data_IF_904055766807
#
_entry.id   IF_904055766807
#
_cell.length_a   1.000
_cell.length_b   1.000
_cell.length_c   1.000
_cell.angle_alpha   90.00
_cell.angle_beta   90.00
_cell.angle_gamma   90.00
#
_symmetry.space_group_name_H-M   'P 1'
#
loop_
_entity.id
_entity.type
_entity.pdbx_description
1 polymer ?
#
# COMPACT_ATOMS: atom_id res chain seq x y z
N UNK A 1 -5.52 15.72 45.31
CA UNK A 1 -5.61 14.80 44.55
C UNK A 1 -7.27 14.89 43.71
N UNK A 2 -6.80 14.77 42.35
CA UNK A 2 -7.70 15.27 41.33
C UNK A 2 -7.71 14.40 40.46
N UNK A 3 -9.15 13.73 40.53
CA UNK A 3 -9.44 12.47 39.23
C UNK A 3 -9.51 12.92 38.07
N UNK A 4 -9.19 12.09 36.97
CA UNK A 4 -9.03 12.62 35.94
C UNK A 4 -10.22 11.52 35.10
N UNK A 5 -11.27 11.79 34.63
CA UNK A 5 -12.36 11.65 34.30
C UNK A 5 -12.00 11.06 32.67
N UNK A 6 -11.82 9.98 32.28
CA UNK A 6 -11.40 8.74 31.15
C UNK A 6 -12.95 9.32 30.63
N UNK A 7 -12.75 10.47 29.19
CA UNK A 7 -13.62 10.32 28.45
C UNK A 7 -13.90 9.07 27.37
N UNK A 8 -14.86 8.43 26.99
CA UNK A 8 -15.02 7.57 26.10
C UNK A 8 -14.68 8.33 24.81
N UNK A 9 -14.71 7.28 23.93
CA UNK A 9 -14.10 7.54 22.51
C UNK A 9 -15.75 6.84 21.93
N UNK A 10 -16.22 7.54 21.16
CA UNK A 10 -17.45 7.82 20.18
C UNK A 10 -17.63 6.54 19.41
N UNK A 11 -17.99 4.99 19.27
CA UNK A 11 -18.18 4.26 18.56
C UNK A 11 -18.96 4.26 17.25
N UNK A 12 -18.01 4.93 16.33
CA UNK A 12 -18.37 5.36 14.69
C UNK A 12 -18.55 3.68 13.99
N UNK A 13 -20.08 3.34 14.08
CA UNK A 13 -20.20 1.85 12.81
C UNK A 13 -20.39 2.72 11.31
N UNK A 14 -19.25 2.08 10.72
CA UNK A 14 -19.70 2.72 9.42
C UNK A 14 -20.16 1.27 8.54
N UNK A 15 -21.34 1.57 8.31
CA UNK A 15 -22.29 0.99 7.63
C UNK A 15 -21.04 0.22 5.82
N UNK A 16 -20.88 -1.28 5.92
CA UNK A 16 -20.10 -1.92 4.90
C UNK A 16 -20.73 -1.11 3.56
N UNK A 17 -19.85 -0.26 2.54
CA UNK A 17 -20.35 -0.34 1.86
C UNK A 17 -20.28 -0.42 0.55
N UNK A 18 -21.02 -1.85 0.06
CA UNK A 18 -20.17 -2.67 -0.98
C UNK A 18 -20.25 -2.13 -2.08
N UNK A 19 -18.57 -1.93 -2.71
CA UNK A 19 -18.14 -2.01 -3.97
C UNK A 19 -18.27 -2.41 -4.83
N UNK A 20 -19.49 -1.73 -5.76
CA UNK A 20 -20.39 -2.19 -7.08
C UNK A 20 -20.29 -1.23 -7.86
N UNK A 21 -18.81 -2.54 -9.03
CA UNK A 21 -18.21 -1.45 -10.02
C UNK A 21 -17.14 -2.70 -10.39
N UNK A 22 -17.70 -3.87 -10.43
CA UNK A 22 -17.07 -4.96 -11.00
C UNK A 22 -17.94 -5.95 -11.76
N UNK A 23 -17.96 -6.08 -12.68
CA UNK A 23 -18.78 -7.34 -13.82
C UNK A 23 -17.72 -7.51 -14.30
N UNK A 24 -17.22 -8.99 -13.76
CA UNK A 24 -15.61 -9.58 -14.58
C UNK A 24 -16.02 -9.55 -16.53
N UNK A 25 -15.15 -9.75 -16.90
CA UNK A 25 -15.09 -10.08 -18.28
C UNK A 25 -13.89 -11.04 -18.50
N UNK A 26 -13.78 -12.24 -18.36
CA UNK A 26 -12.81 -13.75 -18.71
C UNK A 26 -12.06 -13.91 -20.22
N UNK A 27 -10.92 -13.39 -20.42
CA UNK A 27 -10.24 -14.51 -21.51
C UNK A 27 -8.77 -14.79 -21.72
N UNK A 28 -8.67 -15.68 -21.18
CA UNK A 28 -6.85 -16.11 -20.94
C UNK A 28 -7.29 -17.42 -22.71
N UNK A 29 -6.05 -17.22 -23.42
CA UNK A 29 -5.67 -19.06 -23.91
C UNK A 29 -4.14 -18.86 -24.48
N UNK A 30 -3.60 -19.90 -24.73
CA UNK A 30 -2.00 -19.83 -24.58
C UNK A 30 -1.05 -20.22 -25.72
N UNK A 31 0.37 -20.36 -25.33
CA UNK A 31 1.48 -21.04 -26.11
C UNK A 31 1.98 -20.49 -27.18
N UNK A 32 2.95 -20.42 -27.91
CA UNK A 32 4.32 -20.88 -27.38
C UNK A 32 5.66 -20.70 -28.35
N UNK A 33 6.91 -20.10 -28.28
CA UNK A 33 8.03 -20.79 -28.41
C UNK A 33 9.11 -19.73 -28.90
N UNK A 34 10.06 -20.84 -28.15
CA UNK A 34 11.94 -20.31 -28.85
C UNK A 34 12.77 -19.43 -27.35
N UNK A 35 13.88 -20.26 -26.80
CA UNK A 35 14.23 -20.13 -26.28
C UNK A 35 16.01 -19.32 -27.14
N UNK A 36 17.11 -18.62 -26.68
CA UNK A 36 18.30 -18.91 -25.75
C UNK A 36 18.89 -18.69 -24.77
N UNK A 37 20.06 -19.33 -24.52
CA UNK A 37 20.84 -19.52 -23.01
C UNK A 37 21.68 -18.52 -23.16
N UNK A 38 21.80 -17.34 -22.00
CA UNK A 38 23.32 -16.94 -21.12
C UNK A 38 22.30 -16.28 -20.17
N UNK A 39 22.61 -16.94 -18.89
CA UNK A 39 22.83 -15.81 -17.86
C UNK A 39 21.59 -14.14 -17.44
N UNK A 40 20.38 -14.83 -18.06
CA UNK A 40 19.29 -14.03 -17.44
C UNK A 40 18.69 -14.27 -15.99
N UNK A 41 19.28 -13.69 -14.82
CA UNK A 41 18.66 -13.18 -13.83
C UNK A 41 17.18 -12.93 -14.58
N UNK A 42 16.27 -13.50 -14.46
CA UNK A 42 15.18 -13.58 -14.99
C UNK A 42 14.63 -13.08 -13.49
N UNK A 43 14.62 -11.65 -13.11
CA UNK A 43 13.64 -10.83 -12.05
C UNK A 43 12.64 -10.73 -13.11
N UNK A 44 11.44 -11.61 -12.80
CA UNK A 44 10.42 -11.70 -13.62
C UNK A 44 9.33 -9.97 -13.28
N UNK A 45 9.47 -8.91 -14.21
CA UNK A 45 8.82 -7.86 -13.55
C UNK A 45 7.64 -8.23 -12.94
N UNK A 46 7.50 -7.21 -11.55
CA UNK A 46 6.71 -7.16 -10.78
C UNK A 46 5.19 -6.27 -10.94
N UNK A 47 3.99 -7.08 -11.33
CA UNK A 47 3.17 -6.91 -11.89
C UNK A 47 2.45 -5.76 -11.04
N UNK A 48 1.68 -4.57 -11.73
CA UNK A 48 0.56 -3.68 -11.43
C UNK A 48 -0.15 -4.73 -10.81
N UNK A 49 -1.18 -4.97 -11.78
CA UNK A 49 -2.31 -5.94 -11.40
C UNK A 49 -2.42 -7.01 -10.39
N UNK A 50 -1.08 -7.52 -10.14
CA UNK A 50 -0.82 -8.53 -9.32
C UNK A 50 -0.49 -7.48 -7.54
N UNK A 51 0.04 -6.52 -7.89
CA UNK A 51 0.02 -5.94 -6.69
C UNK A 51 -1.26 -5.28 -6.28
N UNK A 52 -2.10 -4.92 -6.96
CA UNK A 52 -3.56 -4.40 -6.79
C UNK A 52 -4.46 -5.36 -6.48
N UNK A 53 -4.25 -6.46 -6.57
CA UNK A 53 -5.21 -7.68 -6.12
C UNK A 53 -4.90 -7.89 -4.94
N UNK A 54 -3.24 -7.72 -4.33
CA UNK A 54 -2.89 -8.14 -3.14
C UNK A 54 -3.38 -7.18 -2.19
N UNK A 55 -3.10 -6.12 -2.12
CA UNK A 55 -3.64 -4.77 -2.08
C UNK A 55 -4.63 -4.93 -1.46
N UNK A 56 -5.84 -4.93 -2.21
CA UNK A 56 -7.26 -4.94 -1.85
C UNK A 56 -7.44 -5.98 -1.25
N UNK A 57 -6.87 -7.93 -1.26
CA UNK A 57 -7.09 -8.65 -0.61
C UNK A 57 -6.77 -8.75 1.35
N UNK A 58 -5.79 -7.82 1.27
CA UNK A 58 -5.19 -7.49 2.63
C UNK A 58 -5.81 -7.05 3.21
N UNK A 59 -6.08 -5.35 2.38
CA UNK A 59 -6.49 -4.17 3.04
C UNK A 59 -7.80 -4.28 3.75
N UNK A 60 -8.84 -5.51 3.44
CA UNK A 60 -10.18 -5.98 3.76
C UNK A 60 -9.75 -6.96 5.05
N UNK A 61 -8.63 -7.49 5.41
CA UNK A 61 -8.52 -8.12 6.38
C UNK A 61 -8.65 -7.65 8.10
N UNK A 62 -9.55 -8.06 8.75
CA UNK A 62 -9.35 -7.86 10.19
C UNK A 62 -8.09 -7.06 10.42
N UNK A 63 -8.76 -5.60 11.62
CA UNK A 63 -7.59 -4.73 12.09
C UNK A 63 -6.67 -4.07 10.82
N UNK A 64 -6.40 -4.57 9.42
CA UNK A 64 -6.09 -4.07 8.60
C UNK A 64 -5.80 -2.50 7.81
N UNK A 65 -7.52 -2.24 7.61
CA UNK A 65 -8.24 -1.27 7.17
C UNK A 65 -7.66 -0.52 8.55
N UNK A 66 -8.17 -0.40 9.45
CA UNK A 66 -8.46 0.41 10.86
C UNK A 66 -6.66 0.90 11.00
N UNK A 67 -5.63 -0.22 11.10
CA UNK A 67 -4.17 0.43 11.18
C UNK A 67 -3.96 1.73 9.91
N UNK A 68 -4.28 0.48 8.65
CA UNK A 68 -3.86 1.84 7.49
C UNK A 68 -4.76 3.51 7.89
N UNK A 69 -5.58 3.26 7.59
CA UNK A 69 -6.37 4.42 8.34
C UNK A 69 -5.64 5.25 9.62
N UNK A 70 -5.13 4.86 10.77
CA UNK A 70 -4.34 5.58 11.60
C UNK A 70 -3.05 5.81 11.06
N UNK A 71 -2.52 4.92 10.42
CA UNK A 71 -0.98 5.23 9.94
C UNK A 71 -1.35 6.54 8.93
N UNK A 72 -2.00 6.31 7.79
CA UNK A 72 -2.59 8.02 7.26
C UNK A 72 -3.05 9.15 7.85
N UNK A 73 -3.41 9.05 9.09
CA UNK A 73 -4.01 10.21 9.81
C UNK A 73 -3.35 10.34 10.70
N UNK A 74 -2.01 9.94 11.75
CA UNK A 74 -1.59 9.88 12.82
C UNK A 74 0.13 10.11 12.56
N UNK A 75 0.17 9.34 11.58
CA UNK A 75 1.76 9.23 11.11
C UNK A 75 2.44 9.66 9.69
N UNK A 76 1.36 10.59 8.82
CA UNK A 76 1.18 10.82 7.73
C UNK A 76 1.71 9.72 6.24
N UNK A 77 1.63 8.66 6.31
CA UNK A 77 2.19 7.28 6.07
C UNK A 77 1.10 7.22 4.77
N UNK A 78 1.89 6.67 4.00
CA UNK A 78 1.57 6.31 2.88
C UNK A 78 0.67 4.81 2.61
N UNK A 79 -0.71 4.54 3.07
CA UNK A 79 -1.42 3.41 2.84
C UNK A 79 -0.83 2.15 1.85
N UNK A 80 -0.90 3.38 0.35
CA UNK A 80 -0.02 2.10 -1.01
C UNK A 80 1.03 1.52 -0.54
N UNK A 81 2.37 2.76 0.07
CA UNK A 81 3.67 2.45 0.18
C UNK A 81 3.58 0.95 1.33
N UNK A 82 3.19 1.17 2.42
CA UNK A 82 2.72 0.05 3.21
C UNK A 82 2.48 -1.24 2.85
N UNK A 83 1.46 -0.84 1.87
CA UNK A 83 0.71 -1.91 1.46
C UNK A 83 1.79 -2.58 0.32
N UNK A 84 2.93 -1.99 -0.11
CA UNK A 84 3.86 -2.49 -1.39
C UNK A 84 4.47 -3.00 -0.20
N UNK A 85 5.52 -2.78 0.93
CA UNK A 85 6.17 -3.28 1.83
C UNK A 85 5.61 -4.88 2.16
N UNK A 86 4.58 -4.70 2.54
CA UNK A 86 4.43 -6.33 2.92
C UNK A 86 4.19 -7.27 1.72
N UNK A 87 3.67 -6.28 0.69
CA UNK A 87 3.93 -7.67 -0.85
C UNK A 87 5.11 -7.82 -0.88
N UNK A 88 6.51 -7.30 -0.73
CA UNK A 88 7.65 -7.40 -0.86
C UNK A 88 8.17 -8.56 -0.07
N UNK A 89 7.95 -8.43 1.31
CA UNK A 89 8.14 -8.84 2.75
C UNK A 89 7.56 -10.61 2.24
N UNK A 90 6.28 -10.45 1.45
CA UNK A 90 5.78 -12.05 1.30
C UNK A 90 6.39 -13.10 0.33
N UNK A 91 7.55 -11.89 -1.05
CA UNK A 91 7.67 -11.93 -1.62
C UNK A 91 9.51 -12.69 -1.30
N UNK A 92 10.02 -12.12 0.06
CA UNK A 92 11.30 -12.24 0.37
C UNK A 92 12.39 -11.47 -0.31
N UNK A 93 11.46 -10.26 -0.99
CA UNK A 93 12.29 -9.18 -1.37
C UNK A 93 12.93 -8.09 -0.60
N UNK A 94 13.81 -7.72 -0.30
CA UNK A 94 14.28 -6.47 0.48
C UNK A 94 14.60 -5.55 0.19
N UNK A 95 14.83 -4.34 0.36
CA UNK A 95 14.91 -3.22 -0.11
C UNK A 95 16.07 -2.36 0.33
N UNK A 96 16.83 -1.97 -0.08
CA UNK A 96 18.28 -0.82 0.48
C UNK A 96 17.28 0.35 1.01
N UNK A 97 18.25 1.29 1.95
CA UNK A 97 17.60 2.29 2.12
C UNK A 97 17.22 3.40 1.09
N UNK A 98 18.07 3.28 0.27
CA UNK A 98 18.37 4.23 -1.09
C UNK A 98 16.46 3.53 -2.01
N UNK A 99 16.73 2.21 -2.24
CA UNK A 99 15.36 2.28 -2.91
C UNK A 99 14.09 2.21 -2.14
N UNK A 100 13.95 2.20 -0.87
CA UNK A 100 12.80 2.82 -0.25
C UNK A 100 12.65 4.22 0.02
N UNK A 101 13.27 5.48 -0.10
CA UNK A 101 13.60 6.71 -0.66
C UNK A 101 13.04 7.15 -1.64
N UNK A 102 13.39 6.26 -2.82
CA UNK A 102 13.30 6.55 -4.21
C UNK A 102 11.65 6.19 -4.53
N UNK A 103 11.40 5.30 -3.69
CA UNK A 103 9.18 4.97 -3.96
C UNK A 103 9.20 6.22 -3.05
N UNK A 104 9.62 6.37 -1.80
CA UNK A 104 8.78 7.80 -1.41
C UNK A 104 8.38 8.80 -1.64
N UNK A 105 9.60 9.45 -2.82
CA UNK A 105 9.81 10.21 -3.41
C UNK A 105 9.22 10.33 -4.77
N UNK A 106 8.81 9.28 -5.51
CA UNK A 106 8.23 8.80 -6.35
C UNK A 106 6.71 9.19 -6.33
N UNK A 107 6.01 8.78 -4.48
CA UNK A 107 4.90 9.57 -4.26
C UNK A 107 4.63 10.84 -3.82
N UNK A 108 5.76 11.96 -3.72
CA UNK A 108 5.44 13.37 -3.14
C UNK A 108 4.64 13.79 -4.07
N UNK A 109 4.98 14.17 -5.49
CA UNK A 109 4.17 14.92 -5.93
C UNK A 109 2.50 14.57 -5.99
N UNK A 110 2.04 13.35 -5.63
CA UNK A 110 0.59 12.91 -6.12
C UNK A 110 0.07 12.81 -4.45
N UNK A 111 1.03 12.86 -3.62
CA UNK A 111 0.74 12.79 -2.47
C UNK A 111 0.07 14.32 -2.25
N UNK A 112 0.98 15.14 -1.96
CA UNK A 112 0.20 16.77 -2.14
C UNK A 112 -1.35 16.39 -2.13
N UNK A 113 -1.33 16.44 -3.78
CA UNK A 113 -2.83 16.70 -4.76
C UNK A 113 -4.12 15.65 -3.62
N UNK A 114 -3.45 14.62 -3.44
CA UNK A 114 -4.13 13.38 -3.08
C UNK A 114 -4.86 13.76 -1.62
N UNK A 115 -4.13 14.46 -0.77
CA UNK A 115 -4.39 15.33 0.32
C UNK A 115 -5.25 16.34 0.35
N UNK A 116 -4.98 17.09 -0.60
CA UNK A 116 -5.85 18.33 -1.23
C UNK A 116 -7.47 17.84 -1.66
N UNK A 117 -7.58 16.78 -2.50
CA UNK A 117 -8.47 16.15 -2.48
C UNK A 117 -9.40 15.89 -1.45
N UNK A 118 -8.90 14.75 -0.11
CA UNK A 118 -9.43 14.09 0.85
C UNK A 118 -10.02 15.87 1.45
N UNK A 119 -9.45 16.66 1.22
CA UNK A 119 -9.90 17.85 2.09
C UNK A 119 -11.23 18.05 1.61
N UNK A 120 -11.27 18.23 0.30
CA UNK A 120 -12.44 18.64 -0.65
C UNK A 120 -13.49 17.82 -0.44
N UNK A 121 -12.82 16.65 -0.53
CA UNK A 121 -14.35 15.11 -0.38
C UNK A 121 -14.68 15.40 0.76
N UNK A 122 -14.16 16.01 1.70
CA UNK A 122 -14.66 16.08 2.99
C UNK A 122 -15.82 17.00 3.38
N UNK A 123 -14.99 18.42 2.44
CA UNK A 123 -15.18 19.59 2.87
C UNK A 123 -17.33 19.27 1.98
N UNK A 124 -17.03 19.17 1.15
CA UNK A 124 -18.33 18.65 -0.18
C UNK A 124 -19.30 17.47 0.57
N UNK A 125 -19.13 16.83 1.16
CA UNK A 125 -20.07 15.59 1.74
C UNK A 125 -21.15 16.29 2.03
N UNK A 126 -21.38 16.97 3.44
CA UNK A 126 -22.67 17.43 3.85
C UNK A 126 -23.78 18.38 2.68
N UNK A 127 -22.98 18.34 1.17
CA UNK A 127 -23.86 19.36 -0.15
C UNK A 127 -24.11 18.20 -1.11
N UNK A 128 -23.28 16.84 -0.75
CA UNK A 128 -23.63 16.11 -1.90
C UNK A 128 -25.06 14.76 -1.98
N UNK A 129 -25.26 14.00 -2.27
CA UNK A 129 -25.83 13.10 -2.42
C UNK A 129 -25.11 12.01 -2.31
N UNK A 130 -25.40 10.40 -1.75
CA UNK A 130 -25.06 9.36 -1.61
C UNK A 130 -24.27 8.90 -3.49
N UNK A 131 -24.73 9.29 -4.60
CA UNK A 131 -24.09 8.98 -5.60
C UNK A 131 -23.08 10.09 -6.00
N UNK A 132 -23.42 11.31 -6.07
CA UNK A 132 -22.49 12.40 -5.68
C UNK A 132 -21.14 12.25 -5.00
N UNK A 133 -21.51 11.56 -3.75
CA UNK A 133 -20.36 11.56 -2.78
C UNK A 133 -19.63 10.38 -3.29
N UNK A 134 -20.16 9.34 -3.83
CA UNK A 134 -19.68 7.87 -4.45
C UNK A 134 -18.30 8.07 -5.35
N UNK A 135 -19.19 9.58 -6.85
CA UNK A 135 -18.61 9.30 -7.77
C UNK A 135 -16.92 10.22 -7.10
N UNK A 136 -16.73 11.00 -6.23
CA UNK A 136 -15.55 11.63 -5.20
C UNK A 136 -14.85 10.41 -4.51
N UNK A 137 -15.71 9.69 -4.24
CA UNK A 137 -14.51 8.17 -4.01
C UNK A 137 -13.90 7.26 -4.93
N UNK A 138 -14.29 7.24 -6.07
CA UNK A 138 -13.99 6.51 -7.54
C UNK A 138 -13.05 7.04 -7.74
N UNK A 139 -13.17 8.27 -7.88
CA UNK A 139 -12.06 8.96 -8.40
C UNK A 139 -10.54 9.19 -7.02
N UNK A 140 -10.87 9.28 -6.09
CA UNK A 140 -10.04 9.31 -5.26
C UNK A 140 -9.11 7.63 -5.15
N UNK A 141 -10.12 6.85 -5.69
CA UNK A 141 -9.68 5.17 -5.95
C UNK A 141 -8.95 5.23 -7.16
N UNK A 142 -8.88 5.97 -8.37
CA UNK A 142 -8.31 5.92 -9.58
C UNK A 142 -7.18 7.00 -9.54
N UNK A 143 -6.77 7.80 -8.55
CA UNK A 143 -5.18 8.42 -8.03
C UNK A 143 -4.81 7.25 -6.96
N UNK A 144 -5.35 6.62 -6.44
CA UNK A 144 -4.35 5.43 -5.27
C UNK A 144 -4.05 4.56 -6.44
N UNK A 145 -4.58 3.77 -7.70
CA UNK A 145 -4.15 3.26 -8.35
C UNK A 145 -3.16 3.76 -9.34
N UNK A 146 -3.17 5.12 -9.62
CA UNK A 146 -2.16 5.38 -10.54
C UNK A 146 -0.68 5.38 -9.58
N UNK A 147 -1.03 5.80 -8.29
CA UNK A 147 0.19 5.44 -7.29
C UNK A 147 0.74 4.42 -7.20
N UNK A 148 -0.20 3.47 -6.99
CA UNK A 148 0.17 1.75 -7.05
C UNK A 148 0.89 1.58 -8.22
N UNK A 149 0.80 1.98 -9.60
CA UNK A 149 1.26 1.99 -10.64
C UNK A 149 2.29 2.11 -11.05
N UNK A 150 2.71 3.78 -10.10
CA UNK A 150 4.11 4.48 -10.52
C UNK A 150 4.79 3.60 -9.54
N UNK A 151 4.55 3.44 -8.41
CA UNK A 151 5.04 2.55 -7.56
C UNK A 151 6.00 0.97 -8.36
N UNK A 152 5.11 0.58 -9.25
CA UNK A 152 5.41 -0.70 -9.47
C UNK A 152 6.44 -0.56 -10.64
N UNK A 153 6.39 0.90 -11.50
CA UNK A 153 6.96 1.21 -12.47
C UNK A 153 8.20 1.17 -11.92
N UNK A 154 8.15 2.48 -10.77
CA UNK A 154 9.73 2.53 -10.18
C UNK A 154 10.55 1.51 -9.45
N UNK A 155 9.95 0.32 -8.97
CA UNK A 155 10.34 -0.27 -8.49
C UNK A 155 11.47 -1.92 -9.41
N UNK A 156 10.17 -1.55 -10.69
CA UNK A 156 10.83 -2.36 -11.76
C UNK A 156 12.57 -1.92 -12.53
N UNK A 157 12.63 -0.77 -12.26
CA UNK A 157 13.80 -0.17 -13.28
C UNK A 157 15.11 -0.22 -11.49
N UNK A 158 14.38 -0.92 -10.90
CA UNK A 158 16.06 -1.49 -9.49
C UNK A 158 16.06 -2.35 -9.06
N UNK A 159 17.45 -2.68 -9.24
CA UNK A 159 17.93 -3.80 -9.11
C UNK A 159 17.49 -4.77 -7.92
N UNK A 160 16.58 -5.35 -7.83
CA UNK A 160 15.68 -5.80 -6.35
C UNK A 160 16.79 -7.25 -6.17
N UNK A 161 17.20 -7.41 -4.59
CA UNK A 161 17.95 -8.79 -4.32
C UNK A 161 16.47 -9.39 -3.16
N UNK A 162 16.96 -10.44 -3.24
CA UNK A 162 15.77 -11.28 -2.49
C UNK A 162 16.97 -11.62 -0.66
N UNK A 163 16.06 -11.43 0.01
CA UNK A 163 16.69 -11.37 1.75
C UNK A 163 17.80 -12.43 1.60
N UNK A 164 17.95 -13.49 0.86
CA UNK A 164 19.31 -14.03 1.14
C UNK A 164 20.26 -14.12 0.66
N UNK A 165 19.99 -13.25 -0.44
CA UNK A 165 21.51 -12.80 -1.12
C UNK A 165 21.77 -11.42 -0.17
N UNK A 166 21.12 -11.17 0.39
CA UNK A 166 21.56 -9.66 1.16
C UNK A 166 22.13 -10.36 2.51
N UNK A 167 21.67 -11.42 3.07
CA UNK A 167 21.86 -12.36 4.38
C UNK A 167 23.75 -12.84 4.03
N UNK A 168 23.80 -13.08 2.46
CA UNK A 168 24.86 -13.49 2.02
C UNK A 168 26.17 -12.76 2.06
N UNK A 169 25.86 -11.12 2.23
CA UNK A 169 26.52 -10.25 2.28
C UNK A 169 26.67 -9.13 3.07
N UNK A 170 26.27 -9.15 4.29
CA UNK A 170 25.59 -8.11 5.16
C UNK A 170 25.54 -9.00 6.64
N UNK A 171 26.18 -8.47 7.36
CA UNK A 171 25.84 -9.51 9.05
C UNK A 171 24.17 -8.87 9.31
N UNK A 172 23.79 -9.53 9.69
CA UNK A 172 22.46 -9.48 10.61
C UNK A 172 21.96 -8.13 10.30
N UNK A 173 21.31 -7.71 9.44
CA UNK A 173 20.14 -6.51 9.65
C UNK A 173 18.77 -7.04 9.53
N UNK A 174 17.89 -5.65 9.93
CA UNK A 174 16.53 -6.33 10.00
C UNK A 174 16.06 -5.96 8.47
N UNK A 175 15.78 -7.30 7.45
CA UNK A 175 15.48 -6.91 6.25
C UNK A 175 13.88 -6.69 6.22
N UNK A 176 12.66 -6.38 7.22
CA UNK A 176 11.53 -6.33 6.94
C UNK A 176 11.09 -5.06 6.79
N UNK A 177 11.00 -5.01 5.13
CA UNK A 177 10.41 -3.47 4.80
C UNK A 177 9.14 -2.77 5.72
N UNK A 178 8.13 -3.31 6.05
CA UNK A 178 7.29 -2.98 6.64
C UNK A 178 8.18 -2.33 7.94
N UNK A 179 8.32 -3.35 8.56
CA UNK A 179 9.01 -3.01 10.24
C UNK A 179 10.05 -1.60 9.67
N UNK A 180 10.95 -1.35 8.99
CA UNK A 180 11.86 -0.54 8.42
C UNK A 180 10.90 1.03 8.51
N UNK A 181 9.34 0.54 7.50
CA UNK A 181 8.46 1.66 7.10
C UNK A 181 8.34 2.71 8.04
N UNK A 182 7.59 1.42 9.35
CA UNK A 182 6.69 2.31 9.91
C UNK A 182 7.53 2.52 11.33
N UNK A 183 9.23 1.93 11.49
CA UNK A 183 10.33 2.75 12.13
C UNK A 183 10.56 4.29 11.73
N UNK A 184 10.90 4.58 10.46
CA UNK A 184 10.94 5.52 9.81
C UNK A 184 9.77 7.05 10.41
N UNK A 185 8.28 6.37 10.89
CA UNK A 185 7.40 6.98 10.89
C UNK A 185 7.07 6.79 12.07
N UNK A 186 7.67 6.42 13.06
CA UNK A 186 6.93 6.19 14.68
C UNK A 186 6.29 5.07 14.56
N UNK A 187 5.92 4.78 13.81
CA UNK A 187 4.39 3.91 13.88
C UNK A 187 4.42 2.20 14.03
N UNK A 188 5.93 2.11 14.63
CA UNK A 188 6.06 0.71 15.04
C UNK A 188 4.62 -0.33 16.04
N UNK A 189 4.27 0.48 16.54
CA UNK A 189 3.08 0.04 17.68
C UNK A 189 1.77 -0.38 16.35
N UNK A 190 1.85 -0.13 14.74
CA UNK A 190 0.42 -0.36 14.36
C UNK A 190 1.38 -2.05 13.38
N UNK A 191 2.43 -1.95 13.30
CA UNK A 191 2.92 -3.22 11.98
C UNK A 191 2.17 -4.40 12.41
N UNK A 192 1.82 -5.14 13.44
CA UNK A 192 1.36 -6.44 14.32
C UNK A 192 0.10 -6.00 13.64
N UNK A 193 -0.29 -4.93 13.28
CA UNK A 193 -2.09 -5.22 13.29
C UNK A 193 -2.05 -5.11 11.41
N UNK A 194 -0.90 -4.54 10.75
CA UNK A 194 -1.00 -4.07 9.41
C UNK A 194 -0.25 -5.40 9.01
N UNK A 195 -0.01 -6.48 9.73
CA UNK A 195 0.51 -7.72 9.27
C UNK A 195 -0.87 -8.84 9.26
N UNK A 196 -1.87 -8.79 10.65
CA UNK A 196 -2.87 -9.63 10.55
C UNK A 196 -3.36 -10.10 9.23
N UNK A 197 -3.61 -11.41 9.60
CA UNK A 197 -4.19 -12.63 8.40
C UNK A 197 -5.57 -12.54 8.14
#
# INVERSE_FOLDING_TARGET
>A
MSNCSVRQMPSRHWKRSRWSGWSCRKSWKPWSSSMPRANEQRHHALSHDAFWQFSYSHYFKADVEAACLALQTFHKGSVNLALLMIWLDTQAIALTGKQMLQLEQCLQPTGDLLERYRHMRRSLKPQLDDCGYQQLKDFELQMERQQQHDLIATLNQMPLCSVAEQEATAHSSNHANLARYCHGLGAMALVDKLLAQ
#
